data_IF_837889252999
#
_entry.id   IF_837889252999
#
_cell.length_a   1.000
_cell.length_b   1.000
_cell.length_c   1.000
_cell.angle_alpha   90.00
_cell.angle_beta   90.00
_cell.angle_gamma   90.00
#
_symmetry.space_group_name_H-M   'P 1'
#
loop_
_entity.id
_entity.type
_entity.pdbx_description
1 polymer ?
#
# COMPACT_ATOMS: atom_id res chain seq x y z
N UNK A 1 2.71 16.34 6.07
CA UNK A 1 2.44 15.86 7.55
C UNK A 1 0.62 15.84 7.67
N UNK A 2 0.31 14.48 8.19
CA UNK A 2 -1.44 14.57 8.49
C UNK A 2 -1.61 15.90 9.51
N UNK A 3 -2.28 16.64 9.59
CA UNK A 3 -2.96 17.66 10.04
C UNK A 3 -4.15 17.35 10.14
N UNK A 4 -4.94 18.13 10.90
CA UNK A 4 -6.32 18.49 10.66
C UNK A 4 -7.14 19.11 9.66
N UNK A 5 -6.10 19.28 8.79
CA UNK A 5 -6.75 19.74 7.55
C UNK A 5 -6.89 18.18 6.74
N UNK A 6 -6.06 17.36 6.77
CA UNK A 6 -6.53 16.04 6.22
C UNK A 6 -7.82 15.55 6.68
N UNK A 7 -8.53 15.71 7.63
CA UNK A 7 -9.84 15.32 8.47
C UNK A 7 -11.12 15.46 7.20
N UNK A 8 -11.92 15.29 7.44
CA UNK A 8 -13.01 14.75 7.12
C UNK A 8 -14.17 15.11 8.16
N UNK A 9 -14.77 15.74 8.64
CA UNK A 9 -15.26 15.71 9.92
C UNK A 9 -17.07 15.58 9.64
N UNK A 10 -17.48 14.53 10.21
CA UNK A 10 -19.34 14.50 9.93
C UNK A 10 -19.70 15.71 10.79
N UNK A 11 -19.29 16.21 11.59
CA UNK A 11 -20.02 17.50 12.52
C UNK A 11 -19.83 19.12 11.23
N UNK A 12 -18.63 19.16 10.12
CA UNK A 12 -18.72 20.41 9.29
C UNK A 12 -19.66 19.89 8.09
N UNK A 13 -20.74 18.69 8.28
CA UNK A 13 -21.51 18.16 7.18
C UNK A 13 -22.67 18.60 7.88
N UNK A 14 -24.27 18.21 7.04
CA UNK A 14 -25.47 17.95 8.01
C UNK A 14 -25.95 16.93 7.80
N UNK A 15 -24.91 16.10 7.46
CA UNK A 15 -24.93 14.08 7.57
C UNK A 15 -23.94 13.64 8.58
N UNK A 16 -24.23 12.07 9.26
CA UNK A 16 -23.78 11.99 9.59
C UNK A 16 -23.05 9.93 9.04
N UNK A 17 -23.78 10.29 7.52
CA UNK A 17 -23.44 9.15 6.80
C UNK A 17 -22.39 9.70 5.74
N UNK A 18 -21.37 8.69 5.68
CA UNK A 18 -20.10 8.91 4.63
C UNK A 18 -20.90 8.83 2.70
N UNK A 19 -22.08 8.10 2.61
CA UNK A 19 -22.75 8.30 1.48
C UNK A 19 -23.15 9.11 1.02
N UNK A 20 -23.71 10.25 1.98
CA UNK A 20 -24.06 11.48 1.38
C UNK A 20 -22.77 12.35 1.30
N UNK A 21 -21.63 12.19 1.64
CA UNK A 21 -20.18 13.09 0.94
C UNK A 21 -20.53 13.31 -0.54
N UNK A 22 -20.33 14.43 -1.12
CA UNK A 22 -20.76 14.81 -2.42
C UNK A 22 -19.26 14.28 -2.89
N UNK A 23 -19.50 13.43 -4.36
CA UNK A 23 -18.53 12.70 -4.96
C UNK A 23 -16.71 13.73 -5.34
N UNK A 24 -17.44 14.83 -5.92
CA UNK A 24 -16.41 15.59 -6.27
C UNK A 24 -15.63 15.87 -4.64
N UNK A 25 -16.36 16.69 -4.13
CA UNK A 25 -15.49 16.85 -2.97
C UNK A 25 -14.50 15.87 -2.51
N UNK A 26 -14.62 14.70 -2.09
CA UNK A 26 -14.16 13.32 -1.55
C UNK A 26 -12.65 13.64 -2.55
N UNK A 27 -12.60 13.58 -4.00
CA UNK A 27 -11.36 13.10 -4.84
C UNK A 27 -10.79 14.49 -4.99
N UNK A 28 -11.23 15.69 -4.99
CA UNK A 28 -10.81 16.96 -4.80
C UNK A 28 -9.98 17.26 -3.64
N UNK A 29 -10.41 16.78 -2.46
CA UNK A 29 -9.50 16.72 -1.20
C UNK A 29 -8.45 15.24 -1.08
N UNK A 30 -8.63 14.17 -1.45
CA UNK A 30 -7.81 13.15 -1.67
C UNK A 30 -6.92 13.52 -2.55
N UNK A 31 -7.13 14.26 -3.98
CA UNK A 31 -5.98 14.43 -5.19
C UNK A 31 -5.31 15.58 -4.64
N UNK A 32 -5.17 16.80 -3.77
CA UNK A 32 -4.85 17.50 -3.14
C UNK A 32 -4.34 16.95 -2.15
N UNK A 33 -4.42 16.40 -1.30
CA UNK A 33 -3.80 15.83 0.11
C UNK A 33 -3.48 14.37 0.08
N UNK A 34 -3.46 13.38 -0.79
CA UNK A 34 -2.94 12.33 -1.41
C UNK A 34 -3.46 11.02 -0.24
N UNK A 35 -4.02 11.63 1.33
CA UNK A 35 -4.50 11.41 2.79
C UNK A 35 -5.17 11.76 2.80
N UNK A 36 -6.64 11.00 3.34
CA UNK A 36 -7.81 12.05 4.29
C UNK A 36 -8.23 10.78 4.99
N UNK A 37 -8.57 11.51 6.22
CA UNK A 37 -9.59 10.89 7.18
C UNK A 37 -10.78 11.44 7.60
N UNK A 38 -11.73 10.19 7.51
CA UNK A 38 -13.11 10.89 7.67
C UNK A 38 -13.34 10.46 9.02
N UNK A 39 -13.93 11.27 9.76
CA UNK A 39 -13.79 11.39 11.54
C UNK A 39 -15.62 12.03 12.10
N UNK A 40 -15.87 10.89 12.89
CA UNK A 40 -17.21 11.17 13.41
C UNK A 40 -18.25 10.90 12.35
N UNK A 41 -18.15 9.52 11.92
CA UNK A 41 -19.63 9.65 10.59
C UNK A 41 -19.70 7.86 11.38
N UNK A 42 -20.90 8.16 11.30
CA UNK A 42 -21.78 6.46 11.62
C UNK A 42 -21.13 5.66 10.61
N UNK A 43 -20.79 4.74 10.78
CA UNK A 43 -20.06 3.69 9.64
C UNK A 43 -19.97 2.43 9.80
N UNK A 44 -21.29 1.85 9.27
CA UNK A 44 -21.56 0.35 9.57
C UNK A 44 -20.88 -0.30 8.33
N UNK A 45 -20.35 -1.32 8.23
CA UNK A 45 -19.34 -2.58 7.69
C UNK A 45 -19.74 -2.30 6.24
N UNK A 46 -21.03 -2.32 5.55
CA UNK A 46 -22.16 -2.35 4.73
C UNK A 46 -21.49 -0.86 3.70
N UNK A 47 -21.26 0.28 4.99
CA UNK A 47 -21.22 1.79 3.74
C UNK A 47 -19.91 1.84 3.75
N UNK A 48 -18.76 0.85 4.97
CA UNK A 48 -17.24 1.32 3.96
C UNK A 48 -17.72 0.40 2.42
N UNK A 49 -18.04 -0.73 2.06
CA UNK A 49 -18.32 -1.50 1.28
C UNK A 49 -18.84 0.08 0.15
N UNK A 50 -20.29 0.18 0.02
CA UNK A 50 -20.81 0.84 -0.46
C UNK A 50 -19.96 2.45 -0.97
N UNK A 51 -18.92 2.66 0.11
CA UNK A 51 -18.68 3.68 0.09
C UNK A 51 -17.14 3.48 -0.55
N UNK A 52 -16.54 2.64 -0.43
CA UNK A 52 -15.19 2.32 -1.39
C UNK A 52 -15.75 1.83 -2.85
N UNK A 53 -16.84 1.12 -3.22
CA UNK A 53 -17.05 0.92 -4.46
C UNK A 53 -17.37 2.40 -5.19
N UNK A 54 -17.64 3.15 -4.89
CA UNK A 54 -17.83 4.83 -5.34
C UNK A 54 -16.69 5.08 -5.91
N UNK A 55 -15.11 4.79 -5.47
CA UNK A 55 -14.03 5.37 -5.88
C UNK A 55 -13.45 3.90 -6.14
N UNK A 56 -13.66 2.95 -6.36
CA UNK A 56 -12.93 2.01 -7.09
C UNK A 56 -13.74 1.53 -8.19
N UNK A 57 -12.96 1.39 -9.66
CA UNK A 57 -12.91 0.31 -10.34
C UNK A 57 -12.92 -1.04 -10.40
N UNK A 58 -11.83 -1.61 -9.23
CA UNK A 58 -11.56 -2.74 -9.29
C UNK A 58 -10.89 -3.05 -8.00
N UNK A 59 -10.85 -4.14 -7.17
CA UNK A 59 -9.99 -4.30 -5.99
C UNK A 59 -9.09 -4.88 -5.95
N UNK A 60 -8.17 -5.34 -5.63
CA UNK A 60 -7.05 -6.25 -5.66
C UNK A 60 -7.42 -7.34 -4.74
N UNK A 61 -7.08 -8.52 -5.82
CA UNK A 61 -7.11 -9.94 -5.45
C UNK A 61 -6.26 -10.71 -4.72
N UNK A 62 -4.99 -9.98 -4.58
CA UNK A 62 -3.71 -10.86 -4.41
C UNK A 62 -3.49 -11.09 -2.46
N UNK A 63 -4.52 -10.65 -2.12
CA UNK A 63 -4.48 -10.68 -0.15
C UNK A 63 -4.87 -12.47 -0.25
N UNK A 64 -4.25 -13.43 -0.82
CA UNK A 64 -4.21 -14.98 -0.87
C UNK A 64 -4.02 -15.24 0.89
N UNK A 65 -3.59 -14.44 1.44
CA UNK A 65 -3.37 -14.69 3.59
C UNK A 65 -4.12 -13.82 4.10
N UNK A 66 -5.08 -13.17 3.10
CA UNK A 66 -5.73 -11.82 4.31
C UNK A 66 -7.30 -12.45 4.21
N UNK A 67 -7.85 -12.51 5.46
CA UNK A 67 -8.78 -13.11 5.82
C UNK A 67 -10.00 -12.15 5.33
N UNK A 68 -11.36 -12.30 4.86
CA UNK A 68 -11.99 -11.36 4.42
C UNK A 68 -13.18 -11.50 6.19
N UNK A 69 -13.28 -9.92 6.47
CA UNK A 69 -13.74 -9.56 7.80
C UNK A 69 -15.13 -8.71 7.27
N UNK A 70 -16.11 -8.64 8.54
CA UNK A 70 -17.33 -7.92 8.52
C UNK A 70 -18.21 -8.30 7.75
N UNK A 71 -18.07 -9.63 7.43
CA UNK A 71 -18.86 -10.26 6.29
C UNK A 71 -18.76 -9.28 5.04
N UNK A 72 -18.11 -8.73 4.36
CA UNK A 72 -17.95 -8.24 3.36
C UNK A 72 -16.25 -8.85 2.80
N UNK A 73 -16.28 -9.06 1.76
CA UNK A 73 -15.42 -9.78 0.46
C UNK A 73 -14.32 -9.02 0.36
N UNK A 74 -14.20 -7.56 0.30
CA UNK A 74 -13.65 -6.84 0.06
C UNK A 74 -12.76 -6.47 1.45
N UNK A 75 -13.45 -6.58 2.32
CA UNK A 75 -12.99 -5.91 3.48
C UNK A 75 -12.02 -7.18 4.10
N UNK A 76 -10.43 -7.29 4.13
CA UNK A 76 -9.94 -7.30 4.81
C UNK A 76 -9.22 -7.17 6.10
N UNK A 77 -8.29 -8.52 6.84
CA UNK A 77 -7.72 -8.39 7.95
C UNK A 77 -6.40 -7.31 7.64
N UNK A 78 -6.14 -6.87 8.31
CA UNK A 78 -4.38 -6.32 8.68
C UNK A 78 -3.72 -7.73 8.61
N UNK A 79 -2.28 -6.96 8.65
CA UNK A 79 -1.17 -7.90 9.23
C UNK A 79 -1.44 -8.57 10.13
N UNK A 80 -1.20 -9.90 10.64
CA UNK A 80 -1.46 -10.21 12.19
C UNK A 80 -0.71 -10.30 12.73
N UNK A 81 -0.53 -10.11 14.18
CA UNK A 81 0.41 -10.11 15.20
C UNK A 81 0.46 -8.69 15.96
N UNK A 82 1.10 -8.50 16.81
CA UNK A 82 1.06 -7.18 17.38
C UNK A 82 2.84 -6.40 17.42
N UNK A 83 3.58 -7.17 16.42
CA UNK A 83 5.03 -6.65 15.86
C UNK A 83 5.12 -5.14 15.33
N UNK A 84 6.07 -4.42 14.97
CA UNK A 84 6.05 -2.97 14.10
C UNK A 84 6.03 -3.52 12.88
N UNK A 85 5.39 -3.02 11.79
CA UNK A 85 5.83 -3.05 10.59
C UNK A 85 6.30 -2.04 10.31
N UNK A 86 7.63 -2.41 8.77
CA UNK A 86 8.36 -0.86 8.48
C UNK A 86 7.71 -0.54 7.39
N UNK A 87 7.95 0.44 6.93
CA UNK A 87 7.71 1.55 6.06
C UNK A 87 7.23 0.78 4.69
N UNK A 88 6.48 0.61 4.33
CA UNK A 88 6.14 -0.15 2.70
C UNK A 88 5.00 0.95 2.01
N UNK A 89 5.16 0.39 0.35
CA UNK A 89 3.96 0.52 0.11
C UNK A 89 3.21 -0.70 -0.13
N UNK A 90 2.36 -1.08 -0.16
CA UNK A 90 1.58 -2.01 -0.09
C UNK A 90 1.71 -2.47 -1.53
N UNK A 91 2.04 -4.06 -1.80
CA UNK A 91 2.56 -4.73 -3.20
C UNK A 91 2.79 -4.16 -4.10
N UNK A 92 3.62 -2.87 -3.63
CA UNK A 92 4.64 -2.33 -4.80
C UNK A 92 5.72 -3.43 -5.73
N UNK A 93 5.99 -4.28 -5.04
CA UNK A 93 7.02 -5.11 -5.68
C UNK A 93 5.95 -6.16 -6.57
N UNK A 94 4.92 -5.92 -6.85
CA UNK A 94 4.37 -6.79 -7.86
C UNK A 94 3.47 -5.80 -8.78
N UNK A 95 3.11 -6.49 -9.97
CA UNK A 95 1.87 -6.27 -11.06
C UNK A 95 1.03 -5.38 -10.55
N UNK A 96 0.48 -5.83 -9.24
CA UNK A 96 -1.17 -5.59 -9.08
C UNK A 96 -0.94 -4.74 -7.91
N UNK A 97 -0.41 -3.31 -7.92
CA UNK A 97 0.58 -2.42 -6.98
C UNK A 97 -1.25 -1.63 -6.75
N UNK A 98 -2.17 -1.86 -5.82
CA UNK A 98 -3.00 -0.94 -5.13
C UNK A 98 -3.00 0.41 -5.34
N UNK A 99 -3.86 1.29 -5.93
CA UNK A 99 -3.99 2.78 -5.86
C UNK A 99 -4.45 2.94 -4.67
N UNK A 100 -5.03 2.43 -3.98
CA UNK A 100 -5.79 3.25 -2.88
C UNK A 100 -6.17 2.22 -1.62
N UNK A 101 -5.33 2.53 -0.79
CA UNK A 101 -5.84 1.79 0.80
C UNK A 101 -6.65 2.63 1.70
N UNK A 102 -7.84 1.69 1.85
CA UNK A 102 -8.59 2.02 2.79
C UNK A 102 -8.34 1.48 4.16
N UNK A 103 -7.95 2.17 5.18
CA UNK A 103 -8.47 1.68 6.74
C UNK A 103 -9.40 1.97 7.58
N UNK A 104 -10.01 1.24 7.76
CA UNK A 104 -11.14 1.75 9.23
C UNK A 104 -10.58 0.83 10.61
N UNK A 105 -11.16 1.65 11.52
CA UNK A 105 -10.84 1.72 12.97
C UNK A 105 -12.14 1.35 12.92
N UNK A 106 -12.25 -0.29 13.53
CA UNK A 106 -13.34 -0.90 14.30
C UNK A 106 -13.19 -0.72 15.76
N UNK A 107 -11.87 -1.25 16.20
CA UNK A 107 -11.18 -1.29 17.72
C UNK A 107 -10.15 -0.23 17.77
N UNK A 108 -9.97 1.19 18.49
CA UNK A 108 -9.02 1.53 18.28
C UNK A 108 -7.54 0.67 19.22
N UNK A 109 -6.64 0.62 19.45
CA UNK A 109 -5.15 0.55 20.54
C UNK A 109 -5.69 1.26 21.57
N UNK A 110 -5.14 0.56 22.71
CA UNK A 110 -5.29 0.83 23.92
C UNK A 110 -4.00 1.74 24.26
N UNK A 111 -3.10 1.54 23.93
CA UNK A 111 -1.83 2.07 24.24
C UNK A 111 -1.27 1.56 22.62
N UNK A 112 -0.04 2.62 22.33
CA UNK A 112 0.89 2.28 21.13
C UNK A 112 -0.16 1.84 19.46
N UNK A 113 0.65 1.22 18.81
CA UNK A 113 -0.01 0.59 17.81
C UNK A 113 -0.65 1.31 16.33
N UNK A 114 -0.21 2.65 16.66
CA UNK A 114 -0.33 3.33 15.62
C UNK A 114 -0.01 3.01 14.04
N UNK A 115 -0.69 3.69 12.79
CA UNK A 115 -0.35 3.50 11.84
C UNK A 115 1.10 4.49 11.62
N UNK A 116 1.65 3.86 11.11
CA UNK A 116 2.57 5.10 10.51
C UNK A 116 2.84 5.64 9.17
N UNK A 117 3.11 6.81 9.09
CA UNK A 117 2.88 7.43 7.48
C UNK A 117 3.85 8.45 7.13
N UNK A 118 4.06 7.85 5.93
CA UNK A 118 5.60 9.16 5.67
C UNK A 118 5.42 9.02 4.00
N UNK A 119 5.27 10.71 3.73
CA UNK A 119 4.78 11.11 2.16
C UNK A 119 5.58 10.93 1.87
N UNK A 120 6.14 10.00 0.60
CA UNK A 120 6.92 9.63 -0.70
C UNK A 120 7.52 10.92 -1.10
N UNK A 121 7.15 12.45 -1.28
CA UNK A 121 6.97 13.27 -2.40
C UNK A 121 8.19 14.30 -1.29
N UNK A 122 7.51 14.54 0.11
CA UNK A 122 8.92 15.40 1.08
C UNK A 122 9.90 13.90 1.27
N UNK A 123 9.93 12.97 1.06
CA UNK A 123 10.78 11.78 1.19
C UNK A 123 11.41 11.81 0.03
N UNK A 124 11.37 12.42 -1.06
CA UNK A 124 11.88 12.50 -1.93
C UNK A 124 12.66 13.84 -1.96
N UNK A 125 11.93 14.74 -1.77
CA UNK A 125 12.60 16.07 -2.07
C UNK A 125 13.69 15.81 -0.69
N UNK A 126 13.74 15.25 0.51
CA UNK A 126 14.65 15.51 1.47
C UNK A 126 16.11 14.61 1.00
N UNK A 127 16.14 13.79 -0.03
CA UNK A 127 16.63 12.66 -0.31
C UNK A 127 18.08 13.91 -1.05
N UNK A 128 19.46 13.29 -0.31
CA UNK A 128 20.57 13.81 -1.02
C UNK A 128 20.43 14.31 -2.76
N UNK A 129 21.08 14.73 -3.24
CA UNK A 129 21.04 15.11 -4.98
C UNK A 129 21.82 13.32 -5.35
N UNK A 130 22.87 12.83 -4.67
CA UNK A 130 23.28 11.38 -5.12
C UNK A 130 22.38 10.93 -4.97
N UNK A 131 22.08 10.52 -3.70
CA UNK A 131 20.77 9.69 -3.86
C UNK A 131 19.84 9.76 -4.92
N UNK A 132 18.98 10.53 -4.55
CA UNK A 132 17.74 11.17 -6.11
C UNK A 132 18.64 10.29 -7.08
N UNK A 133 20.16 10.76 -7.77
CA UNK A 133 20.35 10.89 -8.64
C UNK A 133 20.69 8.92 -9.22
N UNK A 134 21.52 8.44 -8.19
CA UNK A 134 20.95 7.15 -7.79
C UNK A 134 19.91 5.81 -7.99
N UNK A 135 19.02 6.77 -7.46
CA UNK A 135 17.76 5.81 -7.44
C UNK A 135 16.73 6.07 -9.06
N UNK A 136 16.95 7.22 -9.67
CA UNK A 136 16.47 7.35 -10.19
C UNK A 136 17.35 6.60 -12.25
N UNK A 137 18.26 6.01 -11.70
CA UNK A 137 19.24 5.77 -12.57
C UNK A 137 18.89 4.06 -12.38
N UNK A 138 18.98 3.44 -11.50
CA UNK A 138 18.89 2.16 -11.33
C UNK A 138 17.66 1.83 -10.15
N UNK A 139 16.79 0.66 -11.43
CA UNK A 139 15.64 0.16 -10.92
C UNK A 139 16.36 -1.24 -10.13
N UNK A 140 15.46 -1.76 -9.38
CA UNK A 140 15.31 -2.55 -8.13
C UNK A 140 14.95 -4.05 -9.16
N UNK A 141 15.22 -4.71 -8.86
CA UNK A 141 14.69 -6.15 -8.92
C UNK A 141 14.45 -7.39 -8.11
N UNK A 142 13.67 -7.35 -7.87
CA UNK A 142 12.86 -8.40 -6.83
C UNK A 142 12.45 -9.55 -7.78
N UNK A 143 13.26 -10.36 -6.90
CA UNK A 143 13.11 -12.17 -7.15
C UNK A 143 12.40 -12.22 -6.30
N UNK A 144 10.76 -13.05 -6.88
CA UNK A 144 9.83 -13.80 -5.59
C UNK A 144 9.46 -14.87 -5.94
N UNK A 145 9.00 -15.69 -5.24
CA UNK A 145 8.31 -16.66 -5.25
C UNK A 145 7.06 -16.61 -4.18
N UNK A 146 5.95 -17.17 -4.96
CA UNK A 146 4.27 -17.04 -4.45
C UNK A 146 3.86 -18.43 -4.55
N UNK A 147 2.81 -18.96 -3.49
CA UNK A 147 2.36 -20.40 -3.93
C UNK A 147 1.60 -20.57 -5.21
N UNK A 148 1.87 -21.28 -5.94
CA UNK A 148 0.62 -21.69 -6.56
C UNK A 148 -0.83 -22.50 -6.59
N UNK A 149 -1.93 -21.93 -6.72
CA UNK A 149 -3.12 -22.68 -6.04
C UNK A 149 -3.18 -23.97 -6.89
N UNK A 150 -3.40 -24.89 -6.11
CA UNK A 150 -3.92 -26.35 -6.85
C UNK A 150 -5.34 -26.32 -6.18
N UNK A 151 -6.24 -27.11 -7.59
CA UNK A 151 -7.34 -27.27 -7.48
C UNK A 151 -7.36 -28.71 -6.57
N UNK A 152 -7.78 -28.43 -5.63
CA UNK A 152 -8.03 -30.05 -4.95
C UNK A 152 -8.17 -31.51 -5.53
N UNK A 153 -9.95 -30.52 -6.26
CA UNK A 153 -10.51 -31.90 -6.66
C UNK A 153 -9.61 -32.71 -8.17
N UNK A 154 -8.71 -32.08 -8.82
CA UNK A 154 -8.31 -32.40 -10.61
C UNK A 154 -7.01 -31.98 -9.82
N UNK A 155 -5.96 -31.85 -8.97
CA UNK A 155 -4.46 -31.83 -9.25
C UNK A 155 -4.20 -30.82 -9.58
N UNK A 156 -4.69 -30.52 -10.47
CA UNK A 156 -4.46 -29.33 -11.70
C UNK A 156 -4.18 -27.93 -10.71
N UNK A 157 -3.14 -27.46 -11.31
CA UNK A 157 -2.43 -25.96 -10.98
C UNK A 157 -2.73 -24.88 -11.58
N UNK A 158 -3.64 -24.05 -11.24
CA UNK A 158 -4.17 -23.18 -11.65
C UNK A 158 -2.99 -21.59 -11.67
N UNK A 159 -2.58 -21.30 -12.99
CA UNK A 159 -1.75 -20.06 -13.37
C UNK A 159 -1.88 -18.94 -12.57
N UNK A 160 -1.25 -18.69 -11.24
CA UNK A 160 -1.50 -17.69 -11.21
C UNK A 160 -1.92 -15.83 -12.53
N UNK A 161 -2.65 -15.13 -12.06
CA UNK A 161 -2.90 -14.44 -13.25
C UNK A 161 -1.77 -13.64 -13.45
N UNK A 162 -0.83 -12.96 -12.26
CA UNK A 162 0.12 -12.70 -12.11
C UNK A 162 1.32 -12.51 -13.48
N UNK A 163 1.37 -14.22 -13.96
CA UNK A 163 1.82 -14.41 -15.26
C UNK A 163 1.72 -13.59 -15.94
N UNK A 164 0.37 -13.28 -16.75
CA UNK A 164 0.19 -12.62 -17.71
C UNK A 164 0.80 -11.53 -17.81
N UNK A 165 1.12 -10.84 -16.69
CA UNK A 165 1.62 -9.47 -16.81
C UNK A 165 3.51 -9.65 -16.81
N UNK A 166 4.12 -10.70 -16.75
CA UNK A 166 5.32 -11.24 -16.54
C UNK A 166 5.49 -11.61 -17.90
N UNK A 167 6.84 -11.28 -18.46
CA UNK A 167 7.72 -11.71 -19.56
C UNK A 167 7.84 -13.46 -19.22
N UNK A 168 7.49 -14.55 -20.12
CA UNK A 168 7.43 -15.91 -20.05
C UNK A 168 9.07 -16.28 -19.58
N UNK A 169 9.93 -15.02 -20.36
CA UNK A 169 11.80 -15.51 -20.06
C UNK A 169 12.27 -15.46 -18.21
N UNK A 170 11.05 -14.47 -17.69
CA UNK A 170 11.26 -14.08 -16.06
C UNK A 170 10.43 -14.68 -15.40
N UNK A 171 9.65 -16.20 -15.37
CA UNK A 171 9.24 -16.50 -14.75
C UNK A 171 9.18 -17.80 -14.58
N UNK A 172 9.31 -18.72 -13.94
CA UNK A 172 8.82 -20.49 -14.12
C UNK A 172 8.10 -20.98 -12.99
N UNK A 173 7.41 -21.85 -12.88
CA UNK A 173 6.41 -22.69 -12.12
C UNK A 173 6.74 -23.94 -11.71
N UNK A 174 7.17 -24.13 -10.65
CA UNK A 174 8.09 -25.47 -10.11
C UNK A 174 6.53 -25.91 -9.20
N UNK A 175 6.43 -27.02 -10.49
CA UNK A 175 5.06 -28.09 -9.76
C UNK A 175 4.90 -28.82 -8.90
N UNK A 176 6.42 -29.19 -8.36
CA UNK A 176 6.59 -30.26 -7.42
C UNK A 176 6.64 -29.45 -6.16
N UNK A 177 7.49 -27.94 -5.93
CA UNK A 177 7.49 -27.33 -4.95
C UNK A 177 5.86 -26.65 -4.94
N UNK A 178 5.35 -26.56 -5.99
CA UNK A 178 3.83 -25.28 -5.64
C UNK A 178 4.15 -24.31 -5.61
N UNK A 179 4.97 -23.90 -6.71
CA UNK A 179 5.09 -22.71 -6.46
C UNK A 179 5.59 -21.36 -7.73
N UNK A 180 5.28 -20.70 -7.97
CA UNK A 180 5.63 -19.42 -9.29
C UNK A 180 7.00 -18.79 -8.48
N UNK A 181 8.13 -18.59 -9.50
CA UNK A 181 9.25 -18.34 -9.20
C UNK A 181 9.41 -16.90 -10.56
N UNK A 182 9.53 -15.97 -10.14
CA UNK A 182 9.66 -14.81 -10.97
C UNK A 182 9.99 -13.02 -10.54
N UNK A 183 10.86 -12.71 -12.08
CA UNK A 183 11.14 -11.09 -11.57
C UNK A 183 10.78 -10.49 -11.55
N UNK A 184 10.72 -9.24 -10.98
CA UNK A 184 9.81 -7.98 -11.28
C UNK A 184 10.73 -6.73 -11.47
N UNK A 185 11.11 -5.95 -12.10
CA UNK A 185 11.75 -4.62 -11.61
C UNK A 185 10.76 -3.54 -12.14
N UNK A 186 10.86 -2.78 -10.87
CA UNK A 186 10.48 -1.81 -10.62
C UNK A 186 11.57 -0.62 -10.46
N UNK A 187 11.83 0.57 -10.44
CA UNK A 187 11.95 2.28 -10.55
C UNK A 187 11.27 2.51 -8.63
N UNK A 188 12.57 2.40 -7.44
CA UNK A 188 11.94 2.79 -6.44
C UNK A 188 11.19 4.45 -6.41
N UNK A 189 11.50 5.19 -7.42
CA UNK A 189 10.90 6.38 -7.52
C UNK A 189 9.95 6.92 -8.76
N UNK A 190 8.96 7.39 -8.92
CA UNK A 190 8.06 7.53 -10.00
C UNK A 190 7.55 9.09 -9.56
N UNK A 191 6.96 9.50 -10.88
CA UNK A 191 5.78 10.59 -10.93
C UNK A 191 4.83 10.30 -10.04
N UNK A 192 4.22 11.25 -8.77
CA UNK A 192 2.95 11.44 -8.19
C UNK A 192 1.93 11.08 -9.41
N UNK A 193 0.79 10.55 -9.30
CA UNK A 193 -0.55 10.78 -9.75
C UNK A 193 -1.01 12.15 -10.31
N UNK A 194 -1.19 13.18 -9.39
CA UNK A 194 -1.74 14.28 -9.50
C UNK A 194 -1.11 15.56 -8.99
N UNK A 195 0.05 15.86 -8.42
CA UNK A 195 0.87 16.39 -8.28
C UNK A 195 2.28 16.60 -9.27
N UNK A 196 2.09 15.90 -10.29
CA UNK A 196 3.53 15.75 -11.41
C UNK A 196 4.92 15.95 -10.91
N UNK A 197 4.86 15.61 -9.45
CA UNK A 197 5.93 15.54 -8.61
C UNK A 197 6.18 14.16 -8.31
N UNK A 198 8.10 13.90 -8.44
CA UNK A 198 8.73 12.25 -8.00
C UNK A 198 8.72 12.31 -6.54
N UNK A 199 7.81 10.94 -6.44
CA UNK A 199 7.53 9.84 -4.86
C UNK A 199 8.52 8.72 -4.95
N UNK A 200 8.92 8.88 -4.15
CA UNK A 200 9.87 7.43 -2.94
C UNK A 200 8.70 6.40 -2.52
N UNK A 201 7.89 5.82 -3.47
CA UNK A 201 6.85 5.28 -2.59
C UNK A 201 7.24 3.88 -3.08
N UNK A 202 8.02 2.83 -2.73
CA UNK A 202 8.00 1.47 -2.45
C UNK A 202 7.94 0.77 -1.44
N UNK A 203 9.35 -0.69 -1.15
CA UNK A 203 8.98 -1.94 -0.47
C UNK A 203 10.38 -2.13 0.00
N UNK A 204 11.09 -0.97 0.27
CA UNK A 204 12.86 -1.20 0.42
C UNK A 204 13.52 -0.92 1.76
N UNK A 205 12.13 -0.45 2.84
CA UNK A 205 12.57 -0.37 4.37
C UNK A 205 12.50 -1.61 4.74
N UNK A 206 11.48 -2.68 4.30
CA UNK A 206 11.03 -3.94 5.10
C UNK A 206 12.19 -4.65 4.80
N UNK A 207 12.10 -5.56 6.04
CA UNK A 207 13.11 -6.40 6.67
C UNK A 207 12.93 -7.93 5.29
N UNK A 208 13.89 -8.56 4.64
CA UNK A 208 13.36 -9.73 3.88
C UNK A 208 12.89 -10.91 4.71
N UNK A 209 13.42 -11.34 5.43
CA UNK A 209 13.01 -12.20 6.33
C UNK A 209 11.87 -12.12 7.23
N UNK A 210 10.77 -10.97 6.97
CA UNK A 210 9.08 -10.41 7.28
C UNK A 210 8.35 -10.64 6.22
N UNK A 211 9.03 -10.69 4.88
CA UNK A 211 8.91 -10.58 3.59
C UNK A 211 8.94 -12.35 2.96
N UNK A 212 8.62 -13.66 3.00
CA UNK A 212 9.17 -15.14 2.62
C UNK A 212 8.85 -14.89 1.32
N UNK A 213 7.90 -13.97 0.76
CA UNK A 213 7.59 -14.39 -0.97
C UNK A 213 8.86 -13.21 -1.35
N UNK A 214 10.02 -12.31 -0.84
CA UNK A 214 10.85 -11.61 -1.51
C UNK A 214 11.94 -12.50 -1.27
N UNK A 215 12.26 -13.17 -2.21
CA UNK A 215 13.96 -13.79 -2.60
C UNK A 215 15.21 -13.01 -2.45
N UNK A 216 14.95 -11.85 -2.94
CA UNK A 216 16.04 -10.98 -3.26
C UNK A 216 15.55 -9.71 -3.65
N UNK A 217 16.46 -8.39 -3.30
CA UNK A 217 16.15 -7.44 -3.76
C UNK A 217 17.22 -6.93 -4.07
N UNK A 218 17.53 -6.82 -5.06
CA UNK A 218 18.94 -5.99 -5.96
C UNK A 218 18.59 -4.79 -6.86
N UNK A 219 19.22 -4.64 -7.39
CA UNK A 219 20.00 -3.44 -8.57
C UNK A 219 19.92 -4.53 -9.76
N UNK A 220 19.77 -4.00 -11.00
CA UNK A 220 19.37 -4.33 -12.25
C UNK A 220 20.74 -5.53 -12.44
N UNK A 221 22.45 -4.81 -11.88
CA UNK A 221 23.13 -5.06 -12.79
C UNK A 221 23.97 -6.49 -11.54
N UNK A 222 22.76 -6.80 -10.46
CA UNK A 222 22.91 -8.01 -9.42
C UNK A 222 23.88 -7.14 -8.46
N UNK A 223 24.04 -5.82 -7.91
CA UNK A 223 24.57 -5.42 -6.81
C UNK A 223 23.43 -4.75 -5.52
N UNK A 224 23.67 -5.06 -4.39
CA UNK A 224 23.18 -4.57 -3.78
C UNK A 224 23.28 -2.99 -3.40
N UNK A 225 21.99 -2.22 -3.05
CA UNK A 225 21.68 -1.22 -2.53
C UNK A 225 22.78 -0.50 -1.87
N UNK A 226 24.00 0.38 -1.91
CA UNK A 226 25.15 0.63 -1.46
C UNK A 226 24.62 1.01 -0.08
N UNK A 227 24.94 1.25 0.90
CA UNK A 227 25.06 0.91 2.19
C UNK A 227 24.66 2.44 3.44
N UNK A 228 25.68 3.52 2.47
CA UNK A 228 25.29 4.62 2.53
C UNK A 228 23.98 5.33 2.12
N UNK A 229 23.85 4.82 1.03
CA UNK A 229 22.22 5.20 0.22
C UNK A 229 21.04 4.48 1.22
N UNK A 230 21.37 3.19 1.48
CA UNK A 230 20.04 2.91 2.19
C UNK A 230 20.24 3.42 3.93
N UNK A 231 21.15 3.84 4.49
CA UNK A 231 21.35 4.39 5.57
C UNK A 231 20.56 5.72 5.74
N UNK A 232 20.78 6.73 4.52
CA UNK A 232 20.04 8.20 4.00
C UNK A 232 18.80 8.08 3.99
N UNK A 233 18.28 6.80 3.13
CA UNK A 233 16.99 6.66 3.04
C UNK A 233 16.13 5.84 4.87
N UNK A 234 16.71 5.55 5.32
CA UNK A 234 16.17 5.24 6.34
C UNK A 234 16.11 6.88 7.87
N UNK A 235 17.16 7.24 7.40
CA UNK A 235 17.12 8.74 8.69
C UNK A 235 16.18 9.12 8.05
N UNK A 236 16.06 9.62 6.76
CA UNK A 236 15.00 10.18 6.26
C UNK A 236 13.97 10.36 6.54
N UNK A 237 13.94 8.98 6.49
CA UNK A 237 11.69 8.30 6.15
C UNK A 237 11.47 8.34 7.95
N UNK A 238 12.31 8.29 8.53
CA UNK A 238 12.08 7.91 10.40
C UNK A 238 12.39 9.66 10.36
N UNK A 239 12.54 10.28 10.31
CA UNK A 239 12.40 11.77 10.75
C UNK A 239 11.39 12.56 9.98
N UNK A 240 10.27 11.80 9.35
CA UNK A 240 9.58 12.20 8.37
C UNK A 240 8.08 11.60 9.02
N UNK A 241 8.16 10.77 9.33
CA UNK A 241 7.61 9.21 9.16
C UNK A 241 6.19 10.07 10.56
N UNK A 242 5.18 10.21 10.75
CA UNK A 242 4.33 10.48 11.69
C UNK A 242 3.43 9.06 11.87
N UNK A 243 3.14 9.19 13.50
CA UNK A 243 2.08 8.03 13.64
C UNK A 243 0.34 8.80 13.87
N UNK A 244 -0.15 7.99 13.45
CA UNK A 244 -1.69 8.06 13.34
C UNK A 244 -2.32 7.44 14.38
N UNK A 245 -2.68 7.91 15.43
CA UNK A 245 -3.77 7.29 16.42
C UNK A 245 -5.07 7.36 15.85
N UNK A 246 -5.07 6.10 15.95
CA UNK A 246 -6.94 5.81 15.87
C UNK A 246 -7.81 6.24 16.77
N UNK A 247 -9.14 6.92 16.49
CA UNK A 247 -10.23 6.61 17.14
C UNK A 247 -11.45 5.92 16.54
N UNK A 248 -12.22 5.58 17.64
CA UNK A 248 -13.03 4.26 17.09
C UNK A 248 -13.65 4.81 15.56
N UNK A 249 -14.31 3.77 14.86
CA UNK A 249 -14.95 4.49 13.38
C UNK A 249 -14.35 5.55 12.53
N UNK A 250 -13.27 5.88 12.63
CA UNK A 250 -11.92 6.48 11.70
C UNK A 250 -11.78 5.51 10.52
N UNK A 251 -12.37 6.13 9.38
CA UNK A 251 -11.76 5.49 7.94
C UNK A 251 -10.99 6.65 7.38
N UNK A 252 -9.98 5.40 7.05
CA UNK A 252 -8.83 6.39 6.16
C UNK A 252 -8.60 6.05 4.30
N UNK A 253 -8.45 6.97 3.85
CA UNK A 253 -7.87 6.92 2.41
C UNK A 253 -7.14 7.41 2.18
N UNK A 254 -5.84 6.44 1.50
CA UNK A 254 -4.39 6.62 1.32
C UNK A 254 -4.28 6.51 -0.08
N UNK A 255 -3.62 7.05 -0.94
CA UNK A 255 -2.85 7.55 -2.02
C UNK A 255 -1.70 6.00 -1.87
N UNK A 256 -1.36 5.19 -1.93
CA UNK A 256 -0.60 3.79 -1.79
C UNK A 256 0.59 4.37 -2.70
N UNK A 257 0.57 4.68 -3.67
CA UNK A 257 1.43 5.34 -4.83
C UNK A 257 2.13 6.54 -4.77
N UNK A 258 2.01 6.79 -3.29
CA UNK A 258 2.76 8.31 -3.06
C UNK A 258 2.70 8.49 -1.37
N UNK A 259 2.24 7.64 -0.58
CA UNK A 259 2.69 7.63 0.76
C UNK A 259 3.12 6.04 1.08
N UNK A 260 4.29 5.97 2.11
CA UNK A 260 4.55 4.63 2.57
C UNK A 260 3.64 4.91 4.06
N UNK A 261 3.36 3.55 4.62
CA UNK A 261 2.57 3.19 5.86
C UNK A 261 3.17 2.22 6.66
N UNK A 262 3.14 2.25 7.89
CA UNK A 262 3.71 0.84 8.68
C UNK A 262 3.05 0.88 9.78
N UNK A 263 3.39 0.32 10.78
CA UNK A 263 2.70 0.08 12.28
C UNK A 263 3.11 0.42 13.69
N UNK A 264 3.63 0.82 14.22
CA UNK A 264 4.14 0.42 15.84
C UNK A 264 3.30 -0.81 16.33
N UNK A 265 4.58 -1.33 17.09
CA UNK A 265 4.13 -2.37 17.75
C UNK A 265 3.10 -1.80 19.16
N UNK A 266 2.07 -2.82 19.58
CA UNK A 266 1.39 -2.48 20.66
C UNK A 266 1.58 -4.19 21.31
N UNK A 267 0.75 -3.93 22.62
CA UNK A 267 0.63 -4.91 23.81
C UNK A 267 0.21 -6.56 22.74
N UNK A 268 0.72 -7.42 23.34
CA UNK A 268 -0.33 -8.61 22.86
C UNK A 268 -1.11 -8.78 23.93
N UNK A 269 -2.22 -8.99 23.65
CA UNK A 269 -3.82 -9.19 24.30
C UNK A 269 -4.70 -7.37 24.02
N UNK A 270 -4.29 -7.08 23.48
CA UNK A 270 -4.78 -5.38 23.05
C UNK A 270 -5.54 -5.66 22.11
N UNK A 271 -6.99 -5.38 22.25
CA UNK A 271 -8.05 -5.30 20.93
C UNK A 271 -8.12 -4.78 19.92
N UNK A 272 -7.08 -4.46 19.40
CA UNK A 272 -6.53 -3.67 17.94
C UNK A 272 -7.22 -3.96 16.91
N UNK A 273 -8.31 -3.72 16.16
CA UNK A 273 -9.07 -3.93 15.40
C UNK A 273 -9.20 -3.16 14.06
N UNK A 274 -8.24 -2.98 12.87
CA UNK A 274 -8.20 -2.39 11.80
C UNK A 274 -8.56 -3.57 10.82
N UNK A 275 -9.35 -2.83 10.31
CA UNK A 275 -9.38 -3.94 8.81
C UNK A 275 -8.80 -2.77 7.47
N UNK A 276 -9.08 -3.33 6.17
CA UNK A 276 -8.45 -2.41 4.85
C UNK A 276 -8.88 -3.08 4.18
N UNK A 277 -9.35 -2.45 2.86
CA UNK A 277 -9.83 -2.40 1.27
C UNK A 277 -8.85 -1.81 0.69
N UNK A 278 -8.39 -2.82 -0.54
CA UNK A 278 -7.26 -2.39 -1.73
C UNK A 278 -8.21 -2.25 -3.21
N UNK A 279 -8.38 -0.70 -2.91
CA UNK A 279 -8.80 -0.59 -4.16
C UNK A 279 -7.64 -0.62 -5.38
N UNK A 280 -7.33 -1.57 -6.22
CA UNK A 280 -6.40 -2.32 -7.67
C UNK A 280 -6.42 -0.71 -8.22
N UNK A 281 -7.27 -0.17 -9.11
CA UNK A 281 -7.77 0.76 -9.78
C UNK A 281 -9.21 1.64 -9.34
N UNK A 282 -8.69 2.90 -8.75
CA UNK A 282 -9.37 4.25 -9.24
C UNK A 282 -10.73 3.98 -9.97
N UNK A 283 -11.99 4.35 -9.38
CA UNK A 283 -12.91 5.09 -10.71
C UNK A 283 -12.81 6.43 -11.11
N UNK A 284 -11.85 7.35 -10.75
CA UNK A 284 -11.75 8.77 -11.22
C UNK A 284 -10.46 8.70 -11.68
N UNK A 285 -10.81 9.82 -12.52
CA UNK A 285 -9.43 9.83 -13.72
C UNK A 285 -7.90 9.83 -13.45
N UNK A 286 -7.35 8.86 -13.62
CA UNK A 286 -6.01 9.20 -14.05
C UNK A 286 -5.41 10.34 -14.98
N UNK A 287 -4.77 10.77 -14.20
CA UNK A 287 -3.93 11.92 -15.69
C UNK A 287 -2.98 10.47 -16.12
N UNK A 288 -2.81 10.23 -17.79
CA UNK A 288 -2.34 9.40 -18.50
C UNK A 288 -1.28 10.16 -18.29
N UNK A 289 -0.59 10.79 -18.07
CA UNK A 289 0.96 10.93 -17.96
C UNK A 289 1.77 10.25 -17.51
N UNK A 290 1.06 9.59 -15.99
CA UNK A 290 1.88 8.57 -14.90
C UNK A 290 1.98 7.44 -15.73
N UNK A 291 1.47 6.88 -16.99
CA UNK A 291 1.62 5.50 -17.91
C UNK A 291 2.94 5.57 -18.20
N UNK A 292 3.53 7.01 -18.35
CA UNK A 292 4.71 7.31 -18.75
C UNK A 292 6.42 7.38 -17.75
N UNK A 293 5.95 7.20 -16.54
CA UNK A 293 6.99 6.88 -15.71
C UNK A 293 7.46 5.43 -15.76
N UNK A 294 8.51 5.59 -17.01
CA UNK A 294 9.52 4.50 -17.07
C UNK A 294 8.81 2.85 -16.54
N UNK A 295 7.94 2.16 -17.11
CA UNK A 295 7.62 0.88 -16.86
C UNK A 295 8.90 0.85 -18.14
N UNK A 296 9.73 0.30 -17.13
CA UNK A 296 10.78 -0.74 -18.52
C UNK A 296 10.07 -2.09 -19.10
#
# INVERSE_FOLDING_TARGET
MITEENYINAKDFKTNSLLDLDYKFVIDSFNAKGCIVFKGFNIDPKDITSFTDTYSHSYSTDTIRRESRLGEKQIKSVDAGNGSIKLHSEASFTTTWPEILWFFCKTPPSKNGATTICDGIQLWESLSKSTRSFFYANPIVYDLEIPVLRNPKSGKGRKPWVINHIAASDSFIDWDKGSLFFKFTRYAVHESRFLKKFCFSNHLFVDLETEPQILSRKLQNGNDIPKNIHTEINEIANQLTQPYKWEGSDLMMLDNKRFLHGRESFEMGDQRDIVSVQTEKASFPYDASWRRSRAL
#
